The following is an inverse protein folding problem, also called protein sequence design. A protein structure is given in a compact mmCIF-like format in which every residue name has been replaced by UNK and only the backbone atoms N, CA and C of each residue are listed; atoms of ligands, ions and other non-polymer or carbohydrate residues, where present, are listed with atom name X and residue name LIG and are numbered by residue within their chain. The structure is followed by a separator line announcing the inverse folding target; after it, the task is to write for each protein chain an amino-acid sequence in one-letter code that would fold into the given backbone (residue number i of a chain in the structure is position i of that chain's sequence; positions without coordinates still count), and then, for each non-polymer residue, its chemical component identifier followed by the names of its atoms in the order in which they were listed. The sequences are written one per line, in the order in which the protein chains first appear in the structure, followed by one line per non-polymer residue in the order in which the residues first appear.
data_IF_900724569193
#
_entry.id   IF_900724569193
#
_cell.length_a   1.000
_cell.length_b   1.000
_cell.length_c   1.000
_cell.angle_alpha   90.00
_cell.angle_beta   90.00
_cell.angle_gamma   90.00
#
_symmetry.space_group_name_H-M   'P 1'
#
loop_
_entity.id
_entity.type
_entity.pdbx_description
1 polymer ?
2 polymer ?
3 non-polymer ?
4 non-polymer ?
5 water ?
#
# COMPACT_ATOMS: atom_id res chain seq x y z
N UNK A 14 -27.73 22.89 -16.76
CA UNK A 14 -26.77 22.53 -15.71
C UNK A 14 -25.59 21.81 -16.32
N UNK A 15 -24.42 22.42 -16.24
CA UNK A 15 -23.25 21.95 -16.95
C UNK A 15 -22.15 21.55 -15.97
N UNK A 16 -21.42 20.49 -16.34
CA UNK A 16 -20.33 19.99 -15.50
C UNK A 16 -19.20 20.99 -15.42
N UNK A 17 -18.64 21.15 -14.21
CA UNK A 17 -17.53 22.09 -14.03
C UNK A 17 -16.22 21.36 -13.75
N UNK A 18 -15.11 21.84 -14.30
CA UNK A 18 -13.81 21.24 -13.96
C UNK A 18 -13.41 21.58 -12.54
N UNK A 19 -12.66 20.68 -11.93
CA UNK A 19 -12.22 20.94 -10.56
C UNK A 19 -11.06 21.93 -10.58
N UNK A 20 -10.82 22.54 -9.42
CA UNK A 20 -9.73 23.48 -9.23
C UNK A 20 -8.71 22.79 -8.34
N UNK A 21 -7.56 22.43 -8.91
CA UNK A 21 -6.54 21.76 -8.12
C UNK A 21 -5.92 22.72 -7.10
N UNK A 22 -5.37 22.15 -6.02
CA UNK A 22 -4.70 22.93 -5.00
C UNK A 22 -3.52 23.67 -5.62
N UNK A 23 -3.38 24.95 -5.27
CA UNK A 23 -2.38 25.78 -5.95
C UNK A 23 -0.96 25.43 -5.53
N UNK A 24 -0.76 25.06 -4.28
CA UNK A 24 0.56 24.71 -3.78
C UNK A 24 0.96 23.32 -4.27
N UNK A 25 2.02 23.18 -5.08
CA UNK A 25 2.40 21.85 -5.57
C UNK A 25 2.63 20.85 -4.45
N UNK A 26 3.16 21.31 -3.31
CA UNK A 26 3.34 20.42 -2.17
C UNK A 26 2.01 19.88 -1.65
N UNK A 27 0.93 20.67 -1.76
CA UNK A 27 -0.36 20.16 -1.30
C UNK A 27 -0.87 19.08 -2.23
N UNK A 28 -0.62 19.23 -3.53
CA UNK A 28 -1.01 18.22 -4.51
C UNK A 28 -0.25 16.93 -4.31
N UNK A 29 1.06 17.02 -4.04
CA UNK A 29 1.83 15.80 -3.80
C UNK A 29 1.40 15.11 -2.51
N UNK A 30 1.10 15.88 -1.47
CA UNK A 30 0.55 15.32 -0.24
C UNK A 30 -0.77 14.61 -0.50
N UNK A 31 -1.66 15.24 -1.27
CA UNK A 31 -2.94 14.63 -1.61
C UNK A 31 -2.74 13.31 -2.33
N UNK A 32 -1.95 13.33 -3.41
CA UNK A 32 -1.65 12.11 -4.16
C UNK A 32 -0.97 11.06 -3.29
N UNK A 33 -0.21 11.49 -2.29
CA UNK A 33 0.41 10.53 -1.38
C UNK A 33 -0.59 9.79 -0.52
N UNK A 34 -1.63 10.47 -0.03
CA UNK A 34 -2.62 9.77 0.78
C UNK A 34 -3.38 8.74 -0.04
N UNK A 35 -3.59 9.01 -1.33
CA UNK A 35 -4.24 8.02 -2.19
C UNK A 35 -3.32 6.84 -2.44
N UNK A 36 -2.04 7.10 -2.76
CA UNK A 36 -1.09 6.01 -2.93
C UNK A 36 -0.95 5.20 -1.65
N UNK A 37 -0.99 5.87 -0.49
CA UNK A 37 -0.89 5.15 0.77
C UNK A 37 -2.07 4.20 0.98
N UNK A 38 -3.29 4.63 0.63
CA UNK A 38 -4.46 3.78 0.82
C UNK A 38 -4.50 2.65 -0.20
N UNK A 39 -4.07 2.92 -1.44
CA UNK A 39 -3.99 1.86 -2.45
C UNK A 39 -3.01 0.77 -2.03
N UNK A 40 -1.86 1.18 -1.49
CA UNK A 40 -0.88 0.24 -0.98
C UNK A 40 -1.45 -0.59 0.17
N UNK A 41 -2.23 0.05 1.05
CA UNK A 41 -2.83 -0.68 2.18
C UNK A 41 -3.79 -1.76 1.70
N UNK A 42 -4.46 -1.55 0.56
CA UNK A 42 -5.35 -2.55 -0.01
C UNK A 42 -4.64 -3.42 -1.05
N UNK A 43 -3.32 -3.26 -1.19
CA UNK A 43 -2.53 -3.94 -2.21
C UNK A 43 -3.14 -3.76 -3.60
N UNK A 44 -3.40 -2.51 -3.95
CA UNK A 44 -4.00 -2.14 -5.22
C UNK A 44 -3.01 -1.36 -6.07
N UNK A 45 -3.24 -1.41 -7.39
CA UNK A 45 -2.53 -0.56 -8.32
C UNK A 45 -3.42 0.60 -8.73
N UNK A 46 -2.84 1.79 -8.82
CA UNK A 46 -3.60 2.95 -9.30
C UNK A 46 -4.02 2.73 -10.74
N UNK A 47 -5.26 3.10 -11.04
CA UNK A 47 -5.79 3.02 -12.41
C UNK A 47 -6.89 4.06 -12.57
N UNK A 48 -6.68 5.02 -13.47
CA UNK A 48 -7.65 6.09 -13.70
C UNK A 48 -8.55 5.78 -14.90
N UNK A 49 -8.62 4.53 -15.32
CA UNK A 49 -9.47 4.14 -16.42
C UNK A 49 -10.14 2.81 -16.12
N UNK A 50 -11.23 2.55 -16.83
CA UNK A 50 -11.84 1.21 -16.82
C UNK A 50 -10.90 0.21 -17.48
N UNK A 51 -10.68 -0.93 -16.82
CA UNK A 51 -9.78 -1.96 -17.36
C UNK A 51 -10.56 -3.24 -17.67
N UNK A 52 -10.16 -3.90 -18.76
CA UNK A 52 -10.80 -5.11 -19.24
C UNK A 52 -9.76 -6.22 -19.21
N UNK A 53 -9.87 -7.12 -18.24
CA UNK A 53 -8.87 -8.14 -17.98
C UNK A 53 -9.38 -9.51 -18.43
N UNK A 54 -8.46 -10.48 -18.40
CA UNK A 54 -8.77 -11.83 -18.83
C UNK A 54 -9.71 -12.51 -17.86
N UNK A 55 -10.57 -13.37 -18.39
CA UNK A 55 -11.55 -14.04 -17.58
C UNK A 55 -12.64 -13.13 -17.05
N UNK A 56 -12.66 -11.87 -17.47
CA UNK A 56 -13.69 -10.93 -17.03
C UNK A 56 -14.45 -10.40 -18.25
N UNK A 57 -14.95 -9.11 -18.20
CA UNK A 57 -15.70 -8.76 -19.40
C UNK A 57 -14.78 -8.10 -20.43
N UNK A 58 -15.00 -8.36 -21.72
CA UNK A 58 -14.26 -7.63 -22.75
C UNK A 58 -14.85 -6.25 -22.97
N UNK A 59 -14.01 -5.37 -23.50
CA UNK A 59 -14.45 -4.01 -23.79
C UNK A 59 -15.65 -3.98 -24.73
N UNK A 60 -15.86 -5.04 -25.52
CA UNK A 60 -16.99 -5.07 -26.44
C UNK A 60 -18.31 -5.25 -25.71
N UNK A 61 -18.29 -5.86 -24.52
CA UNK A 61 -19.50 -5.98 -23.73
C UNK A 61 -19.99 -4.65 -23.19
N UNK A 62 -19.14 -3.63 -23.11
CA UNK A 62 -19.56 -2.36 -22.50
C UNK A 62 -20.11 -1.44 -23.58
N UNK A 63 -21.40 -1.61 -23.87
CA UNK A 63 -22.10 -0.78 -24.84
C UNK A 63 -23.37 -0.24 -24.18
N UNK A 64 -23.46 1.09 -24.11
CA UNK A 64 -24.58 1.71 -23.40
C UNK A 64 -25.93 1.37 -24.00
N UNK A 65 -25.99 0.97 -25.29
CA UNK A 65 -27.27 0.63 -25.89
C UNK A 65 -27.90 -0.61 -25.28
N UNK A 66 -27.13 -1.42 -24.55
CA UNK A 66 -27.66 -2.56 -23.80
C UNK A 66 -28.39 -2.16 -22.52
N UNK A 67 -28.25 -0.91 -22.05
CA UNK A 67 -28.86 -0.50 -20.78
C UNK A 67 -30.38 -0.50 -20.90
N UNK A 68 -31.05 -1.28 -20.05
CA UNK A 68 -32.50 -1.36 -20.11
C UNK A 68 -33.12 0.00 -19.83
N UNK A 69 -33.93 0.49 -20.76
CA UNK A 69 -34.46 1.82 -20.64
C UNK A 69 -33.54 2.92 -21.12
N UNK A 70 -32.40 2.57 -21.72
CA UNK A 70 -31.51 3.54 -22.29
C UNK A 70 -30.70 4.30 -21.25
N UNK A 71 -29.64 4.94 -21.72
CA UNK A 71 -28.73 5.70 -20.89
C UNK A 71 -28.57 7.10 -21.46
N UNK A 72 -28.61 8.10 -20.58
CA UNK A 72 -28.33 9.47 -20.98
C UNK A 72 -26.95 9.60 -21.62
N UNK A 73 -26.84 10.49 -22.59
CA UNK A 73 -25.61 10.67 -23.37
C UNK A 73 -24.88 11.91 -22.86
N UNK A 74 -23.57 11.77 -22.64
CA UNK A 74 -22.77 12.91 -22.23
C UNK A 74 -22.60 13.85 -23.43
N UNK A 75 -22.95 15.12 -23.23
CA UNK A 75 -22.87 16.10 -24.30
C UNK A 75 -21.43 16.42 -24.69
N UNK A 76 -21.26 16.98 -25.89
CA UNK A 76 -19.93 17.33 -26.34
C UNK A 76 -19.28 18.33 -25.39
N UNK A 77 -20.07 19.27 -24.88
CA UNK A 77 -19.58 20.26 -23.93
C UNK A 77 -19.10 19.60 -22.63
N UNK A 78 -19.86 18.62 -22.12
CA UNK A 78 -19.47 17.90 -20.90
C UNK A 78 -18.32 16.92 -21.16
N UNK A 79 -18.24 16.36 -22.37
CA UNK A 79 -17.12 15.48 -22.70
C UNK A 79 -15.82 16.27 -22.70
N UNK A 80 -15.86 17.49 -23.23
CA UNK A 80 -14.69 18.37 -23.21
C UNK A 80 -14.18 18.57 -21.79
N UNK A 81 -15.08 18.90 -20.87
CA UNK A 81 -14.71 19.07 -19.46
C UNK A 81 -14.11 17.79 -18.88
N UNK A 82 -14.76 16.65 -19.14
CA UNK A 82 -14.21 15.36 -18.73
C UNK A 82 -12.79 15.18 -19.24
N UNK A 83 -12.56 15.47 -20.53
CA UNK A 83 -11.22 15.32 -21.10
C UNK A 83 -10.22 16.26 -20.45
N UNK A 84 -10.64 17.49 -20.12
CA UNK A 84 -9.74 18.39 -19.41
C UNK A 84 -9.34 17.82 -18.05
N UNK A 85 -10.33 17.44 -17.24
CA UNK A 85 -10.05 16.85 -15.93
C UNK A 85 -9.12 15.65 -16.05
N UNK A 86 -9.38 14.76 -17.01
CA UNK A 86 -8.48 13.64 -17.27
C UNK A 86 -7.07 14.11 -17.61
N UNK A 87 -6.96 15.13 -18.47
CA UNK A 87 -5.65 15.67 -18.83
C UNK A 87 -4.98 16.32 -17.63
N UNK A 88 -5.77 17.02 -16.80
CA UNK A 88 -5.21 17.60 -15.59
C UNK A 88 -4.62 16.52 -14.67
N UNK A 89 -5.33 15.41 -14.50
CA UNK A 89 -4.83 14.36 -13.62
C UNK A 89 -3.55 13.71 -14.16
N UNK A 90 -3.37 13.71 -15.47
CA UNK A 90 -2.17 13.10 -16.04
C UNK A 90 -0.91 13.89 -15.69
N UNK A 91 -1.00 15.22 -15.70
CA UNK A 91 0.17 16.08 -15.42
C UNK A 91 0.37 16.35 -13.94
N UNK A 92 -0.48 15.83 -13.06
CA UNK A 92 -0.31 16.02 -11.62
C UNK A 92 -1.31 16.95 -10.96
N UNK A 93 -2.25 17.51 -11.72
CA UNK A 93 -3.30 18.36 -11.16
C UNK A 93 -4.52 17.52 -10.82
N UNK A 94 -4.41 16.78 -9.71
CA UNK A 94 -5.51 15.99 -9.19
C UNK A 94 -6.57 16.89 -8.58
N UNK A 95 -7.80 16.40 -8.41
CA UNK A 95 -8.78 17.17 -7.63
C UNK A 95 -8.33 17.31 -6.20
N UNK A 96 -8.80 18.41 -5.47
CA UNK A 96 -8.29 18.64 -4.10
C UNK A 96 -8.98 17.71 -3.10
N UNK A 97 -8.47 16.48 -3.00
CA UNK A 97 -9.08 15.43 -2.20
C UNK A 97 -8.03 14.75 -1.35
N UNK A 98 -8.42 14.36 -0.14
CA UNK A 98 -7.56 13.64 0.78
C UNK A 98 -8.23 12.33 1.14
N UNK A 99 -7.47 11.23 1.06
CA UNK A 99 -7.92 9.96 1.60
C UNK A 99 -7.46 9.91 3.06
N UNK A 100 -8.40 9.73 3.98
CA UNK A 100 -8.14 9.80 5.41
C UNK A 100 -8.80 8.61 6.09
N UNK A 101 -8.05 7.94 6.98
CA UNK A 101 -8.62 6.82 7.69
C UNK A 101 -9.46 7.32 8.87
N UNK A 102 -10.66 6.76 9.00
CA UNK A 102 -11.57 7.04 10.10
C UNK A 102 -11.92 5.72 10.76
N UNK A 103 -11.93 5.70 12.10
CA UNK A 103 -12.09 4.43 12.81
C UNK A 103 -13.49 3.86 12.65
N UNK A 104 -14.48 4.69 12.36
CA UNK A 104 -15.85 4.21 12.20
C UNK A 104 -16.25 3.99 10.75
N UNK A 105 -15.49 4.53 9.78
CA UNK A 105 -15.82 4.37 8.38
C UNK A 105 -14.75 3.64 7.57
N UNK A 106 -13.54 3.49 8.11
CA UNK A 106 -12.44 3.05 7.29
C UNK A 106 -11.83 4.22 6.53
N UNK A 107 -11.33 3.93 5.33
CA UNK A 107 -10.84 5.01 4.48
C UNK A 107 -12.02 5.86 3.99
N UNK A 108 -11.81 7.17 3.99
CA UNK A 108 -12.81 8.14 3.56
C UNK A 108 -12.11 9.18 2.71
N UNK A 109 -12.90 9.99 2.01
CA UNK A 109 -12.36 11.03 1.14
C UNK A 109 -12.94 12.37 1.58
N UNK A 110 -12.08 13.35 1.83
CA UNK A 110 -12.52 14.67 2.21
C UNK A 110 -11.93 15.71 1.29
N UNK A 111 -12.68 16.79 1.11
CA UNK A 111 -12.19 17.90 0.34
C UNK A 111 -10.99 18.52 1.04
N UNK A 112 -9.89 18.72 0.30
CA UNK A 112 -8.74 19.46 0.80
C UNK A 112 -8.66 20.85 0.19
N UNK A 113 -9.76 21.29 -0.41
CA UNK A 113 -9.96 22.62 -0.97
C UNK A 113 -11.42 22.71 -1.33
N UNK A 114 -11.85 23.90 -1.74
CA UNK A 114 -13.24 24.09 -2.10
C UNK A 114 -13.57 23.34 -3.40
N UNK A 115 -14.77 22.76 -3.44
CA UNK A 115 -15.32 22.09 -4.62
C UNK A 115 -16.72 22.67 -4.83
N UNK A 116 -16.91 23.38 -5.94
CA UNK A 116 -18.19 24.03 -6.20
C UNK A 116 -19.25 23.01 -6.63
N UNK A 117 -20.50 23.37 -6.41
CA UNK A 117 -21.63 22.65 -6.98
C UNK A 117 -21.41 22.38 -8.46
N UNK A 118 -21.78 21.17 -8.90
CA UNK A 118 -21.67 20.67 -10.27
C UNK A 118 -20.23 20.38 -10.71
N UNK A 119 -19.29 20.30 -9.78
CA UNK A 119 -17.91 20.04 -10.15
C UNK A 119 -17.65 18.54 -10.33
N UNK A 120 -16.97 18.19 -11.42
CA UNK A 120 -16.51 16.83 -11.64
C UNK A 120 -15.49 16.43 -10.57
N UNK A 121 -15.75 15.31 -9.90
CA UNK A 121 -14.87 14.81 -8.85
C UNK A 121 -13.97 13.70 -9.37
N UNK A 122 -14.57 12.64 -9.92
CA UNK A 122 -13.80 11.50 -10.41
C UNK A 122 -14.71 10.54 -11.17
N UNK A 123 -14.07 9.71 -12.00
CA UNK A 123 -14.69 8.54 -12.61
C UNK A 123 -14.49 7.34 -11.71
N UNK A 124 -15.50 6.47 -11.63
CA UNK A 124 -15.36 5.25 -10.86
C UNK A 124 -14.66 4.21 -11.72
N UNK A 125 -13.41 3.90 -11.41
CA UNK A 125 -12.63 2.98 -12.23
C UNK A 125 -12.37 1.67 -11.47
N UNK A 126 -11.80 0.73 -12.20
CA UNK A 126 -11.56 -0.63 -11.73
C UNK A 126 -11.78 -1.59 -12.88
N UNK A 127 -11.71 -2.88 -12.56
CA UNK A 127 -11.91 -3.93 -13.56
C UNK A 127 -13.39 -4.08 -13.88
N UNK A 128 -13.71 -4.11 -15.17
CA UNK A 128 -15.07 -4.36 -15.63
C UNK A 128 -15.30 -5.87 -15.72
N UNK A 129 -16.38 -6.34 -15.09
CA UNK A 129 -16.69 -7.76 -15.08
C UNK A 129 -18.19 -7.93 -15.20
N UNK A 130 -18.58 -9.14 -15.59
CA UNK A 130 -19.99 -9.49 -15.64
C UNK A 130 -20.52 -9.66 -14.23
N UNK A 131 -21.72 -9.15 -13.98
CA UNK A 131 -22.37 -9.35 -12.69
C UNK A 131 -22.50 -10.84 -12.38
N UNK A 132 -22.82 -11.63 -13.40
CA UNK A 132 -22.88 -13.09 -13.27
C UNK A 132 -21.61 -13.66 -12.65
N UNK A 133 -20.45 -13.03 -12.90
CA UNK A 133 -19.18 -13.55 -12.40
C UNK A 133 -18.87 -13.12 -10.98
N UNK A 134 -19.68 -12.26 -10.37
CA UNK A 134 -19.33 -11.73 -9.06
C UNK A 134 -20.45 -11.91 -8.04
N UNK A 135 -21.40 -12.81 -8.31
CA UNK A 135 -22.51 -13.04 -7.40
C UNK A 135 -22.03 -13.43 -6.01
N UNK A 136 -20.88 -14.10 -5.93
CA UNK A 136 -20.30 -14.52 -4.65
C UNK A 136 -19.23 -13.59 -4.13
N UNK A 137 -18.82 -12.57 -4.91
CA UNK A 137 -17.64 -11.79 -4.55
C UNK A 137 -17.89 -10.96 -3.28
N UNK A 138 -16.87 -10.90 -2.44
CA UNK A 138 -16.90 -10.21 -1.15
C UNK A 138 -16.45 -8.75 -1.23
N UNK A 139 -15.95 -8.28 -2.37
CA UNK A 139 -15.47 -6.90 -2.50
C UNK A 139 -16.52 -5.90 -2.05
N UNK A 140 -16.11 -5.00 -1.16
CA UNK A 140 -17.03 -4.01 -0.62
C UNK A 140 -17.21 -2.79 -1.53
N UNK A 141 -16.61 -2.77 -2.73
CA UNK A 141 -16.60 -1.54 -3.53
C UNK A 141 -17.03 -1.75 -4.97
N UNK A 142 -17.88 -2.76 -5.23
CA UNK A 142 -18.42 -2.98 -6.56
C UNK A 142 -19.47 -1.92 -6.92
N UNK A 143 -19.44 -1.47 -8.18
CA UNK A 143 -20.32 -0.41 -8.66
C UNK A 143 -20.92 -0.82 -9.99
N UNK A 144 -22.25 -0.75 -10.09
CA UNK A 144 -22.92 -1.17 -11.31
C UNK A 144 -22.45 -0.32 -12.49
N UNK A 145 -22.18 -0.97 -13.62
CA UNK A 145 -21.78 -0.26 -14.82
C UNK A 145 -22.87 -0.28 -15.88
N UNK A 146 -23.47 -1.46 -16.12
CA UNK A 146 -24.47 -1.69 -17.15
C UNK A 146 -25.51 -2.67 -16.62
N UNK A 147 -26.78 -2.30 -16.70
CA UNK A 147 -27.90 -3.13 -16.30
C UNK A 147 -28.69 -3.44 -17.55
N UNK A 148 -28.53 -4.66 -18.05
CA UNK A 148 -29.12 -5.10 -19.31
C UNK A 148 -30.37 -5.93 -19.04
N UNK A 149 -31.25 -6.01 -20.04
CA UNK A 149 -32.45 -6.82 -19.88
C UNK A 149 -32.09 -8.28 -19.65
N UNK A 150 -31.08 -8.78 -20.36
CA UNK A 150 -30.55 -10.11 -20.09
C UNK A 150 -29.49 -10.00 -19.00
N UNK A 151 -29.74 -10.52 -17.79
CA UNK A 151 -28.80 -10.31 -16.67
C UNK A 151 -27.41 -10.86 -16.92
N UNK A 152 -27.25 -11.84 -17.81
CA UNK A 152 -25.90 -12.31 -18.08
C UNK A 152 -25.09 -11.32 -18.91
N UNK A 153 -25.66 -10.18 -19.33
CA UNK A 153 -24.87 -9.15 -19.98
C UNK A 153 -24.59 -7.93 -19.10
N UNK A 154 -25.14 -7.90 -17.89
CA UNK A 154 -24.93 -6.77 -16.97
C UNK A 154 -23.50 -6.77 -16.45
N UNK A 155 -22.96 -5.56 -16.28
CA UNK A 155 -21.55 -5.37 -15.93
C UNK A 155 -21.42 -4.60 -14.62
N UNK A 156 -20.34 -4.88 -13.91
CA UNK A 156 -20.05 -4.24 -12.64
C UNK A 156 -18.56 -3.87 -12.66
N UNK A 157 -18.24 -2.70 -12.08
CA UNK A 157 -16.86 -2.26 -11.92
C UNK A 157 -16.34 -2.84 -10.62
N UNK A 158 -15.16 -3.45 -10.66
CA UNK A 158 -14.59 -4.13 -9.50
C UNK A 158 -13.20 -3.53 -9.21
N UNK A 159 -13.08 -2.60 -8.28
CA UNK A 159 -11.79 -1.98 -7.98
C UNK A 159 -11.03 -2.74 -6.89
N UNK A 160 -11.00 -4.07 -6.98
CA UNK A 160 -10.33 -4.86 -5.94
C UNK A 160 -8.83 -4.98 -6.19
N UNK A 161 -8.40 -5.05 -7.44
CA UNK A 161 -6.99 -5.08 -7.78
C UNK A 161 -6.47 -3.75 -8.34
N UNK A 162 -7.31 -3.01 -9.07
CA UNK A 162 -6.95 -1.76 -9.73
C UNK A 162 -8.07 -0.75 -9.54
N UNK A 163 -7.73 0.50 -9.24
CA UNK A 163 -8.76 1.52 -9.09
C UNK A 163 -8.20 2.87 -8.72
N UNK A 164 -9.10 3.81 -8.43
CA UNK A 164 -8.70 5.18 -8.11
C UNK A 164 -9.40 5.65 -6.83
N UNK A 165 -9.44 6.98 -6.64
CA UNK A 165 -9.97 7.54 -5.39
C UNK A 165 -11.46 7.28 -5.21
N UNK A 166 -12.20 7.05 -6.30
CA UNK A 166 -13.65 6.94 -6.20
C UNK A 166 -14.08 5.79 -5.29
N UNK A 167 -13.32 4.69 -5.28
CA UNK A 167 -13.67 3.53 -4.47
C UNK A 167 -13.58 3.81 -2.98
N UNK A 168 -12.98 4.92 -2.58
CA UNK A 168 -12.83 5.21 -1.16
C UNK A 168 -13.90 6.16 -0.62
N UNK A 169 -14.75 6.70 -1.48
CA UNK A 169 -15.74 7.70 -1.06
C UNK A 169 -16.89 7.00 -0.33
N UNK A 170 -17.32 7.60 0.79
CA UNK A 170 -18.33 7.04 1.68
C UNK A 170 -19.72 7.18 1.10
N UNK A 171 -20.64 6.41 1.67
CA UNK A 171 -22.05 6.46 1.31
C UNK A 171 -22.91 6.90 2.48
N UNK A 172 -24.15 7.28 2.21
CA UNK A 172 -25.05 7.71 3.27
C UNK A 172 -25.77 6.50 3.86
N UNK A 173 -26.18 6.65 5.10
CA UNK A 173 -27.12 5.69 5.68
C UNK A 173 -28.49 5.95 5.06
N UNK A 174 -29.02 4.97 4.32
CA UNK A 174 -30.33 5.14 3.70
C UNK A 174 -31.50 4.87 4.64
N UNK A 175 -31.25 4.57 5.92
CA UNK A 175 -32.31 4.17 6.82
C UNK A 175 -32.64 5.20 7.90
N UNK A 176 -31.82 6.21 8.11
CA UNK A 176 -32.05 7.10 9.24
C UNK A 176 -32.77 8.37 8.79
N UNK A 177 -33.47 8.99 9.73
CA UNK A 177 -34.27 10.16 9.39
C UNK A 177 -33.41 11.31 8.88
N UNK A 178 -32.19 11.47 9.38
CA UNK A 178 -31.33 12.58 8.99
C UNK A 178 -30.16 12.17 8.12
N UNK A 179 -30.06 10.89 7.72
CA UNK A 179 -28.90 10.42 6.97
C UNK A 179 -28.74 11.07 5.61
N UNK A 180 -29.86 11.38 4.94
CA UNK A 180 -29.82 12.02 3.63
C UNK A 180 -29.13 13.38 3.67
N UNK A 181 -29.09 14.04 4.84
CA UNK A 181 -28.52 15.38 4.93
C UNK A 181 -27.02 15.40 4.69
N UNK A 182 -26.34 14.26 4.81
CA UNK A 182 -24.90 14.25 4.57
C UNK A 182 -24.51 14.20 3.11
N UNK A 183 -25.44 13.87 2.21
CA UNK A 183 -25.09 13.74 0.80
C UNK A 183 -24.69 15.10 0.20
N UNK A 184 -23.47 15.17 -0.31
CA UNK A 184 -22.99 16.36 -1.00
C UNK A 184 -22.44 16.05 -2.39
N UNK A 185 -22.60 14.82 -2.88
CA UNK A 185 -22.26 14.53 -4.26
C UNK A 185 -23.12 13.38 -4.75
N UNK A 186 -23.04 13.11 -6.05
CA UNK A 186 -23.92 12.16 -6.70
C UNK A 186 -23.15 11.35 -7.74
N UNK A 187 -23.50 10.07 -7.83
CA UNK A 187 -22.91 9.19 -8.82
C UNK A 187 -23.90 9.00 -9.97
N UNK A 188 -23.44 9.20 -11.20
CA UNK A 188 -24.29 9.12 -12.37
C UNK A 188 -23.59 8.28 -13.44
N UNK A 189 -24.40 7.64 -14.30
CA UNK A 189 -23.90 6.86 -15.42
C UNK A 189 -24.30 7.52 -16.73
N UNK A 190 -23.31 7.73 -17.60
CA UNK A 190 -23.49 8.41 -18.88
C UNK A 190 -22.88 7.58 -20.00
N UNK A 191 -23.47 7.70 -21.19
CA UNK A 191 -22.90 7.11 -22.39
C UNK A 191 -21.87 8.07 -22.99
N UNK A 192 -20.65 7.57 -23.17
CA UNK A 192 -19.55 8.32 -23.75
C UNK A 192 -19.01 7.45 -24.88
N UNK A 193 -19.16 7.92 -26.13
CA UNK A 193 -18.75 7.17 -27.31
C UNK A 193 -19.41 5.79 -27.36
N UNK A 194 -20.69 5.74 -26.99
CA UNK A 194 -21.43 4.49 -26.98
C UNK A 194 -21.16 3.55 -25.81
N UNK A 195 -20.26 3.91 -24.88
CA UNK A 195 -19.93 3.04 -23.76
C UNK A 195 -20.47 3.60 -22.45
N UNK A 196 -20.73 2.71 -21.49
CA UNK A 196 -21.14 3.12 -20.16
C UNK A 196 -19.97 3.67 -19.38
N UNK A 197 -20.20 4.74 -18.62
CA UNK A 197 -19.18 5.37 -17.79
C UNK A 197 -19.84 5.86 -16.50
N UNK A 198 -19.12 5.76 -15.40
CA UNK A 198 -19.64 6.12 -14.09
C UNK A 198 -18.84 7.30 -13.53
N UNK A 199 -19.53 8.38 -13.18
CA UNK A 199 -18.86 9.59 -12.69
C UNK A 199 -19.47 10.09 -11.39
N UNK A 200 -18.66 10.83 -10.64
CA UNK A 200 -19.09 11.48 -9.40
C UNK A 200 -19.05 12.99 -9.58
N UNK A 201 -20.11 13.66 -9.16
CA UNK A 201 -20.25 15.10 -9.35
C UNK A 201 -20.73 15.72 -8.03
N UNK A 202 -20.17 16.87 -7.68
CA UNK A 202 -20.64 17.58 -6.48
C UNK A 202 -22.05 18.11 -6.70
N UNK A 203 -22.92 17.94 -5.69
CA UNK A 203 -24.28 18.43 -5.81
C UNK A 203 -24.55 19.66 -4.95
N UNK A 204 -23.54 20.14 -4.24
CA UNK A 204 -23.60 21.45 -3.60
C UNK A 204 -22.17 21.90 -3.36
N UNK A 205 -22.00 23.14 -2.91
CA UNK A 205 -20.66 23.64 -2.63
C UNK A 205 -20.09 22.88 -1.43
N UNK A 206 -18.88 22.38 -1.57
CA UNK A 206 -18.21 21.59 -0.53
C UNK A 206 -17.01 22.38 -0.02
N UNK A 207 -16.93 22.53 1.30
CA UNK A 207 -15.86 23.27 1.96
C UNK A 207 -14.67 22.37 2.25
N UNK A 208 -13.50 22.98 2.38
CA UNK A 208 -12.29 22.25 2.76
C UNK A 208 -12.50 21.51 4.07
N UNK A 209 -12.06 20.26 4.12
CA UNK A 209 -12.23 19.43 5.29
C UNK A 209 -13.54 18.66 5.35
N UNK A 210 -14.48 19.01 4.49
CA UNK A 210 -15.77 18.32 4.43
C UNK A 210 -15.61 16.94 3.81
N UNK A 211 -16.11 15.92 4.49
CA UNK A 211 -16.09 14.55 3.98
C UNK A 211 -17.11 14.38 2.86
N UNK A 212 -16.74 13.64 1.84
CA UNK A 212 -17.62 13.36 0.71
C UNK A 212 -18.54 12.17 1.02
N UNK A 213 -19.82 12.31 0.65
CA UNK A 213 -20.82 11.26 0.77
C UNK A 213 -21.77 11.31 -0.41
N UNK A 214 -22.06 10.15 -1.01
CA UNK A 214 -23.11 10.03 -2.02
C UNK A 214 -23.98 8.83 -1.65
N UNK A 215 -25.07 8.66 -2.42
CA UNK A 215 -26.05 7.60 -2.18
C UNK A 215 -25.59 6.34 -2.91
N UNK A 216 -25.11 5.35 -2.14
CA UNK A 216 -24.69 4.07 -2.72
C UNK A 216 -25.84 3.36 -3.42
N UNK A 217 -27.08 3.65 -3.06
CA UNK A 217 -28.23 2.97 -3.63
C UNK A 217 -29.01 3.93 -4.52
N UNK A 218 -28.33 4.47 -5.52
CA UNK A 218 -28.96 5.47 -6.36
C UNK A 218 -29.82 4.95 -7.48
N UNK A 219 -29.96 3.63 -7.62
CA UNK A 219 -30.80 3.05 -8.67
C UNK A 219 -31.33 1.69 -8.21
N UNK A 220 -30.43 0.76 -7.98
CA UNK A 220 -30.80 -0.46 -7.27
C UNK A 220 -30.67 -0.20 -5.77
N UNK A 221 -31.04 -1.21 -4.98
CA UNK A 221 -30.89 -1.16 -3.54
C UNK A 221 -30.09 -2.38 -3.10
N UNK A 222 -28.91 -2.53 -3.69
CA UNK A 222 -28.07 -3.70 -3.46
C UNK A 222 -26.94 -3.46 -2.47
N UNK A 223 -26.91 -2.29 -1.80
CA UNK A 223 -25.86 -2.04 -0.81
C UNK A 223 -26.45 -1.86 0.58
N UNK A 224 -26.13 -2.74 1.55
CA UNK A 224 -26.66 -2.57 2.92
C UNK A 224 -26.01 -1.40 3.63
N UNK A 225 -26.83 -0.48 4.16
CA UNK A 225 -26.30 0.74 4.78
C UNK A 225 -26.83 1.02 6.18
N UNK A 226 -27.64 0.13 6.76
CA UNK A 226 -28.27 0.35 8.06
C UNK A 226 -27.32 0.78 9.14
N UNK A 227 -26.12 0.24 9.11
CA UNK A 227 -25.14 0.46 10.15
C UNK A 227 -24.20 1.61 9.85
N UNK A 228 -24.37 2.29 8.71
CA UNK A 228 -23.49 3.39 8.35
C UNK A 228 -23.61 4.55 9.35
N UNK A 229 -22.52 5.30 9.50
CA UNK A 229 -22.51 6.44 10.41
C UNK A 229 -22.85 7.76 9.69
N UNK B 15 -0.66 -4.95 12.47
CA UNK B 15 -0.07 -5.60 13.64
C UNK B 15 0.78 -6.75 13.12
N UNK B 16 1.94 -6.95 13.74
CA UNK B 16 2.87 -7.96 13.25
C UNK B 16 2.20 -9.32 13.23
N UNK B 17 2.41 -10.03 12.16
CA UNK B 17 1.98 -11.40 12.05
C UNK B 17 3.18 -12.33 12.09
N UNK B 18 3.06 -13.48 12.76
CA UNK B 18 4.16 -14.45 12.74
C UNK B 18 4.21 -15.16 11.40
N UNK B 19 5.42 -15.48 10.97
CA UNK B 19 5.60 -16.14 9.69
C UNK B 19 5.13 -17.59 9.78
N UNK B 20 4.89 -18.20 8.63
CA UNK B 20 4.47 -19.60 8.54
C UNK B 20 5.64 -20.35 7.92
N UNK B 21 6.31 -21.21 8.68
CA UNK B 21 7.44 -21.89 8.08
C UNK B 21 6.94 -23.02 7.19
N UNK B 22 7.84 -23.50 6.33
CA UNK B 22 7.46 -24.55 5.40
C UNK B 22 7.10 -25.83 6.13
N UNK B 23 6.02 -26.47 5.70
CA UNK B 23 5.54 -27.65 6.40
C UNK B 23 6.43 -28.87 6.19
N UNK B 24 7.06 -28.99 5.03
CA UNK B 24 7.95 -30.14 4.79
C UNK B 24 9.27 -29.91 5.52
N UNK B 25 9.65 -30.79 6.46
CA UNK B 25 10.94 -30.59 7.16
C UNK B 25 12.12 -30.56 6.22
N UNK B 26 12.08 -31.38 5.17
CA UNK B 26 13.18 -31.37 4.21
C UNK B 26 13.25 -30.02 3.50
N UNK B 27 12.13 -29.31 3.35
CA UNK B 27 12.18 -28.00 2.73
C UNK B 27 12.83 -26.99 3.66
N UNK B 28 12.50 -27.04 4.95
CA UNK B 28 13.17 -26.17 5.93
C UNK B 28 14.68 -26.45 5.95
N UNK B 29 15.06 -27.72 5.85
CA UNK B 29 16.46 -28.11 5.85
C UNK B 29 17.17 -27.55 4.63
N UNK B 30 16.56 -27.69 3.46
CA UNK B 30 17.13 -27.09 2.25
C UNK B 30 17.32 -25.58 2.43
N UNK B 31 16.34 -24.91 3.06
CA UNK B 31 16.40 -23.46 3.23
C UNK B 31 17.59 -23.05 4.09
N UNK B 32 17.68 -23.63 5.29
CA UNK B 32 18.80 -23.43 6.19
C UNK B 32 20.13 -23.74 5.52
N UNK B 33 20.14 -24.75 4.64
CA UNK B 33 21.37 -25.12 3.96
C UNK B 33 21.88 -24.05 2.99
N UNK B 34 20.97 -23.39 2.26
CA UNK B 34 21.40 -22.30 1.40
C UNK B 34 21.95 -21.13 2.22
N UNK B 35 21.40 -20.92 3.41
CA UNK B 35 21.92 -19.87 4.29
C UNK B 35 23.33 -20.22 4.79
N UNK B 36 23.52 -21.45 5.27
CA UNK B 36 24.83 -21.86 5.78
C UNK B 36 25.92 -21.78 4.70
N UNK B 37 25.59 -22.16 3.46
CA UNK B 37 26.57 -22.09 2.38
C UNK B 37 26.93 -20.66 2.04
N UNK B 38 25.94 -19.75 2.08
CA UNK B 38 26.22 -18.35 1.83
C UNK B 38 27.09 -17.76 2.94
N UNK B 39 26.76 -18.07 4.19
CA UNK B 39 27.58 -17.62 5.32
C UNK B 39 29.03 -18.07 5.18
N UNK B 40 29.24 -19.36 4.89
CA UNK B 40 30.59 -19.92 4.73
C UNK B 40 31.37 -19.20 3.62
N UNK B 41 30.70 -18.89 2.51
CA UNK B 41 31.34 -18.15 1.43
C UNK B 41 31.77 -16.76 1.88
N UNK B 42 31.13 -16.19 2.89
CA UNK B 42 31.51 -14.88 3.41
C UNK B 42 32.33 -15.00 4.68
N UNK B 43 32.72 -16.23 5.05
CA UNK B 43 33.50 -16.51 6.26
C UNK B 43 32.76 -16.01 7.49
N UNK B 44 31.44 -16.20 7.47
CA UNK B 44 30.55 -15.76 8.55
C UNK B 44 30.04 -16.94 9.35
N UNK B 45 29.79 -16.66 10.63
CA UNK B 45 29.10 -17.54 11.54
C UNK B 45 27.63 -17.15 11.60
N UNK B 46 26.75 -18.14 11.83
CA UNK B 46 25.34 -17.84 12.01
C UNK B 46 25.10 -17.23 13.38
N UNK B 47 24.33 -16.14 13.40
CA UNK B 47 23.97 -15.48 14.65
C UNK B 47 22.62 -14.79 14.44
N UNK B 48 21.62 -15.18 15.23
CA UNK B 48 20.26 -14.67 15.11
C UNK B 48 19.94 -13.67 16.21
N UNK B 49 20.95 -13.07 16.85
CA UNK B 49 20.77 -12.03 17.85
C UNK B 49 21.85 -10.97 17.65
N UNK B 50 21.52 -9.75 18.07
CA UNK B 50 22.55 -8.73 18.22
C UNK B 50 23.59 -9.20 19.24
N UNK B 51 24.87 -9.11 18.88
CA UNK B 51 25.93 -9.50 19.80
C UNK B 51 26.75 -8.27 20.20
N UNK B 52 27.05 -8.18 21.49
CA UNK B 52 27.73 -7.05 22.08
C UNK B 52 29.05 -7.48 22.71
N UNK B 53 30.01 -6.56 22.69
CA UNK B 53 31.34 -6.77 23.24
C UNK B 53 31.80 -5.47 23.89
N UNK B 54 32.34 -5.58 25.11
CA UNK B 54 32.95 -4.42 25.75
C UNK B 54 34.06 -3.84 24.89
N UNK B 55 34.61 -4.63 23.97
CA UNK B 55 35.63 -4.13 23.07
C UNK B 55 35.11 -3.31 21.90
N UNK B 56 33.85 -3.51 21.49
CA UNK B 56 33.22 -2.64 20.51
C UNK B 56 32.22 -1.76 21.25
N UNK B 57 30.93 -2.07 21.23
CA UNK B 57 29.95 -1.32 21.99
C UNK B 57 29.25 -2.23 22.98
N UNK B 58 29.18 -1.85 24.25
CA UNK B 58 28.49 -2.68 25.24
C UNK B 58 26.98 -2.56 25.08
N UNK B 59 26.28 -3.59 25.55
CA UNK B 59 24.83 -3.61 25.46
C UNK B 59 24.20 -2.39 26.10
N UNK B 60 24.84 -1.84 27.14
CA UNK B 60 24.31 -0.67 27.83
C UNK B 60 24.36 0.59 26.97
N UNK B 61 25.11 0.58 25.87
CA UNK B 61 25.09 1.73 24.97
C UNK B 61 23.84 1.77 24.09
N UNK B 62 23.16 0.64 23.91
CA UNK B 62 21.97 0.57 23.06
C UNK B 62 20.76 0.96 23.90
N UNK B 63 20.51 2.26 23.97
CA UNK B 63 19.34 2.80 24.65
C UNK B 63 18.57 3.62 23.65
N UNK B 64 17.34 3.20 23.33
CA UNK B 64 16.51 3.89 22.35
C UNK B 64 16.21 5.31 22.77
N UNK B 65 16.35 5.58 24.07
CA UNK B 65 16.27 6.92 24.61
C UNK B 65 17.12 7.92 23.82
N UNK B 66 18.30 7.49 23.39
CA UNK B 66 19.27 8.35 22.71
C UNK B 66 18.93 8.65 21.25
N UNK B 67 17.87 8.07 20.69
CA UNK B 67 17.56 8.33 19.28
C UNK B 67 17.10 9.77 19.10
N UNK B 68 17.78 10.50 18.21
CA UNK B 68 17.41 11.88 17.94
C UNK B 68 15.97 11.97 17.45
N UNK B 69 15.14 12.70 18.20
CA UNK B 69 13.73 12.78 17.86
C UNK B 69 12.88 11.59 18.27
N UNK B 70 13.44 10.61 18.95
CA UNK B 70 12.65 9.53 19.51
C UNK B 70 12.51 8.33 18.60
N UNK B 71 12.12 7.20 19.20
CA UNK B 71 11.93 5.94 18.50
C UNK B 71 10.62 5.31 18.92
N UNK B 72 9.81 4.89 17.92
CA UNK B 72 8.56 4.18 18.17
C UNK B 72 8.81 2.95 19.06
N UNK B 73 7.85 2.69 19.95
CA UNK B 73 7.93 1.60 20.91
C UNK B 73 7.13 0.41 20.40
N UNK B 74 7.76 -0.77 20.37
CA UNK B 74 7.05 -1.98 19.97
C UNK B 74 6.05 -2.37 21.06
N UNK B 75 4.80 -2.61 20.66
CA UNK B 75 3.74 -2.88 21.63
C UNK B 75 3.87 -4.28 22.22
N UNK B 76 3.17 -4.48 23.35
CA UNK B 76 3.22 -5.75 24.06
C UNK B 76 2.83 -6.91 23.16
N UNK B 77 1.74 -6.76 22.41
CA UNK B 77 1.30 -7.81 21.49
C UNK B 77 2.34 -8.08 20.40
N UNK B 78 2.98 -7.02 19.88
CA UNK B 78 3.97 -7.23 18.84
C UNK B 78 5.25 -7.86 19.39
N UNK B 79 5.61 -7.54 20.64
CA UNK B 79 6.75 -8.20 21.26
C UNK B 79 6.50 -9.69 21.40
N UNK B 80 5.27 -10.06 21.77
CA UNK B 80 4.89 -11.46 21.85
C UNK B 80 5.05 -12.17 20.50
N UNK B 81 4.61 -11.52 19.41
CA UNK B 81 4.83 -12.08 18.08
C UNK B 81 6.33 -12.23 17.80
N UNK B 82 7.11 -11.18 18.11
CA UNK B 82 8.56 -11.24 17.95
C UNK B 82 9.16 -12.44 18.67
N UNK B 83 8.76 -12.64 19.92
CA UNK B 83 9.31 -13.76 20.69
C UNK B 83 8.84 -15.12 20.16
N UNK B 84 7.57 -15.20 19.77
CA UNK B 84 7.10 -16.37 19.01
C UNK B 84 8.02 -16.69 17.85
N UNK B 85 8.28 -15.71 16.99
CA UNK B 85 9.13 -15.94 15.82
C UNK B 85 10.55 -16.32 16.23
N UNK B 86 11.09 -15.68 17.27
CA UNK B 86 12.42 -16.07 17.73
C UNK B 86 12.45 -17.52 18.22
N UNK B 87 11.44 -17.92 18.99
CA UNK B 87 11.39 -19.29 19.46
C UNK B 87 11.22 -20.28 18.32
N UNK B 88 10.48 -19.88 17.27
CA UNK B 88 10.32 -20.77 16.13
C UNK B 88 11.64 -21.00 15.44
N UNK B 89 12.44 -19.94 15.25
CA UNK B 89 13.73 -20.11 14.59
C UNK B 89 14.69 -20.95 15.44
N UNK B 90 14.65 -20.78 16.76
CA UNK B 90 15.47 -21.59 17.65
C UNK B 90 15.13 -23.07 17.53
N UNK B 91 13.85 -23.36 17.31
CA UNK B 91 13.30 -24.69 17.19
C UNK B 91 13.55 -25.33 15.83
N UNK B 92 13.99 -24.54 14.83
CA UNK B 92 14.14 -25.02 13.48
C UNK B 92 13.01 -24.68 12.54
N UNK B 93 11.98 -23.97 13.03
CA UNK B 93 10.94 -23.39 12.17
C UNK B 93 11.42 -22.01 11.70
N UNK B 94 12.24 -22.02 10.66
CA UNK B 94 12.78 -20.81 10.04
C UNK B 94 11.74 -20.21 9.11
N UNK B 95 11.77 -18.90 8.89
CA UNK B 95 10.89 -18.30 7.88
C UNK B 95 11.15 -18.94 6.54
N UNK B 96 10.12 -18.93 5.58
CA UNK B 96 10.30 -19.70 4.33
C UNK B 96 11.07 -18.90 3.28
N UNK B 97 12.40 -18.94 3.41
CA UNK B 97 13.28 -18.11 2.61
C UNK B 97 14.45 -18.94 2.11
N UNK B 98 14.92 -18.60 0.92
CA UNK B 98 16.02 -19.28 0.28
C UNK B 98 17.09 -18.25 -0.06
N UNK B 99 18.34 -18.54 0.23
CA UNK B 99 19.44 -17.72 -0.26
C UNK B 99 19.86 -18.24 -1.62
N UNK B 100 19.89 -17.36 -2.61
CA UNK B 100 20.10 -17.75 -4.01
C UNK B 100 21.08 -16.78 -4.65
N UNK B 101 22.06 -17.32 -5.37
CA UNK B 101 23.02 -16.48 -6.09
C UNK B 101 22.43 -15.96 -7.38
N UNK B 102 22.69 -14.69 -7.67
CA UNK B 102 22.23 -14.01 -8.87
C UNK B 102 23.41 -13.26 -9.48
N UNK B 103 23.58 -13.39 -10.79
CA UNK B 103 24.77 -12.83 -11.44
C UNK B 103 24.79 -11.30 -11.38
N UNK B 104 23.63 -10.66 -11.36
CA UNK B 104 23.60 -9.20 -11.29
C UNK B 104 23.69 -8.69 -9.85
N UNK B 105 23.23 -9.46 -8.86
CA UNK B 105 23.04 -8.93 -7.52
C UNK B 105 23.89 -9.57 -6.43
N UNK B 106 24.61 -10.66 -6.72
CA UNK B 106 25.22 -11.43 -5.64
C UNK B 106 24.22 -12.39 -5.01
N UNK B 107 24.45 -12.72 -3.74
CA UNK B 107 23.47 -13.48 -2.97
C UNK B 107 22.20 -12.65 -2.77
N UNK B 108 21.05 -13.28 -2.98
CA UNK B 108 19.74 -12.67 -2.78
C UNK B 108 18.89 -13.61 -1.93
N UNK B 109 17.70 -13.15 -1.58
CA UNK B 109 16.78 -13.88 -0.73
C UNK B 109 15.41 -13.85 -1.40
N UNK B 110 14.84 -15.04 -1.63
CA UNK B 110 13.50 -15.15 -2.18
C UNK B 110 12.60 -15.97 -1.24
N UNK B 111 11.32 -15.62 -1.25
CA UNK B 111 10.35 -16.40 -0.51
C UNK B 111 10.32 -17.81 -1.09
N UNK B 112 10.36 -18.81 -0.23
CA UNK B 112 10.23 -20.21 -0.63
C UNK B 112 8.87 -20.75 -0.20
N UNK B 113 7.97 -19.86 0.16
CA UNK B 113 6.59 -20.16 0.48
C UNK B 113 5.93 -18.82 0.58
N UNK B 114 4.63 -18.83 0.83
CA UNK B 114 3.99 -17.54 0.84
C UNK B 114 4.31 -16.75 2.13
N UNK B 115 4.45 -15.43 1.98
CA UNK B 115 4.62 -14.53 3.11
C UNK B 115 3.56 -13.42 3.00
N UNK B 116 2.70 -13.32 3.99
CA UNK B 116 1.62 -12.35 3.92
C UNK B 116 2.06 -10.98 4.38
N UNK B 117 1.32 -9.96 3.91
CA UNK B 117 1.45 -8.60 4.38
C UNK B 117 1.48 -8.53 5.90
N UNK B 118 2.39 -7.70 6.44
CA UNK B 118 2.62 -7.49 7.88
C UNK B 118 3.31 -8.66 8.59
N UNK B 119 3.80 -9.65 7.86
CA UNK B 119 4.52 -10.75 8.47
C UNK B 119 5.94 -10.33 8.85
N UNK B 120 6.31 -10.61 10.10
CA UNK B 120 7.69 -10.49 10.55
C UNK B 120 8.56 -11.45 9.75
N UNK B 121 9.61 -10.93 9.11
CA UNK B 121 10.50 -11.75 8.29
C UNK B 121 11.77 -12.13 9.05
N UNK B 122 12.48 -11.13 9.57
CA UNK B 122 13.72 -11.37 10.32
C UNK B 122 14.14 -10.09 11.03
N UNK B 123 14.95 -10.26 12.07
CA UNK B 123 15.71 -9.20 12.70
C UNK B 123 17.04 -9.05 11.97
N UNK B 124 17.48 -7.81 11.78
CA UNK B 124 18.81 -7.56 11.23
C UNK B 124 19.83 -7.73 12.35
N UNK B 125 20.66 -8.77 12.28
CA UNK B 125 21.57 -9.12 13.37
C UNK B 125 23.04 -8.99 12.94
N UNK B 126 23.91 -9.05 13.94
CA UNK B 126 25.34 -8.86 13.77
C UNK B 126 25.95 -8.30 15.04
N UNK B 127 27.26 -8.00 14.96
CA UNK B 127 27.95 -7.32 16.05
C UNK B 127 27.53 -5.86 16.11
N UNK B 128 27.21 -5.37 17.30
CA UNK B 128 26.90 -3.95 17.48
C UNK B 128 28.19 -3.18 17.80
N UNK B 129 28.39 -2.05 17.12
CA UNK B 129 29.59 -1.24 17.22
C UNK B 129 29.24 0.23 17.08
N UNK B 130 30.14 1.08 17.58
CA UNK B 130 30.00 2.52 17.38
C UNK B 130 30.29 2.86 15.94
N UNK B 131 29.50 3.77 15.38
CA UNK B 131 29.73 4.21 14.00
C UNK B 131 31.15 4.76 13.85
N UNK B 132 31.69 5.40 14.89
CA UNK B 132 33.04 5.94 14.82
C UNK B 132 34.10 4.85 14.77
N UNK B 133 33.80 3.67 15.30
CA UNK B 133 34.73 2.56 15.17
C UNK B 133 34.76 1.97 13.76
N UNK B 134 33.86 2.40 12.86
CA UNK B 134 33.75 1.78 11.54
C UNK B 134 33.85 2.83 10.44
N UNK B 135 34.54 3.95 10.71
CA UNK B 135 34.66 5.01 9.69
C UNK B 135 35.36 4.51 8.43
N UNK B 136 36.32 3.59 8.57
CA UNK B 136 37.07 3.10 7.41
C UNK B 136 36.62 1.72 6.92
N UNK B 137 35.58 1.13 7.50
CA UNK B 137 35.23 -0.26 7.21
C UNK B 137 34.55 -0.38 5.83
N UNK B 138 34.98 -1.39 5.07
CA UNK B 138 34.49 -1.65 3.72
C UNK B 138 33.28 -2.59 3.67
N UNK B 139 32.75 -3.03 4.81
CA UNK B 139 31.65 -4.00 4.81
C UNK B 139 30.45 -3.46 4.03
N UNK B 140 29.86 -4.31 3.19
CA UNK B 140 28.77 -3.84 2.34
C UNK B 140 27.40 -3.98 2.97
N UNK B 141 27.32 -4.31 4.26
CA UNK B 141 26.01 -4.60 4.84
C UNK B 141 25.92 -4.11 6.28
N UNK B 142 26.53 -2.96 6.57
CA UNK B 142 26.29 -2.30 7.85
C UNK B 142 24.89 -1.69 7.87
N UNK B 143 24.28 -1.69 9.06
CA UNK B 143 22.91 -1.24 9.25
C UNK B 143 22.82 -0.35 10.48
N UNK B 144 22.28 0.84 10.31
CA UNK B 144 22.10 1.77 11.40
C UNK B 144 21.27 1.11 12.51
N UNK B 145 21.71 1.27 13.74
CA UNK B 145 20.97 0.79 14.90
C UNK B 145 20.41 1.95 15.73
N UNK B 146 21.24 2.94 16.03
CA UNK B 146 20.86 4.07 16.88
C UNK B 146 21.55 5.33 16.38
N UNK B 147 20.76 6.39 16.15
CA UNK B 147 21.26 7.67 15.62
C UNK B 147 21.05 8.74 16.69
N UNK B 148 22.09 9.02 17.47
CA UNK B 148 22.02 9.98 18.55
C UNK B 148 22.48 11.36 18.09
N UNK B 149 22.04 12.40 18.80
CA UNK B 149 22.53 13.76 18.53
C UNK B 149 24.05 13.82 18.62
N UNK B 150 24.64 13.17 19.61
CA UNK B 150 26.09 13.05 19.72
C UNK B 150 26.56 11.92 18.80
N UNK B 151 27.28 12.21 17.72
CA UNK B 151 27.65 11.15 16.77
C UNK B 151 28.54 10.07 17.37
N UNK B 152 29.20 10.32 18.49
CA UNK B 152 30.05 9.29 19.10
C UNK B 152 29.25 8.32 19.94
N UNK B 153 27.96 8.53 20.11
CA UNK B 153 27.10 7.53 20.73
C UNK B 153 26.38 6.65 19.69
N UNK B 154 26.39 7.03 18.43
CA UNK B 154 25.59 6.32 17.42
C UNK B 154 26.11 4.91 17.18
N UNK B 155 25.17 4.00 16.91
CA UNK B 155 25.48 2.59 16.80
C UNK B 155 25.07 2.04 15.44
N UNK B 156 25.78 0.99 15.02
CA UNK B 156 25.57 0.34 13.74
C UNK B 156 25.72 -1.16 13.96
N UNK B 157 25.00 -1.96 13.17
CA UNK B 157 25.09 -3.42 13.20
C UNK B 157 26.04 -3.85 12.10
N UNK B 158 27.00 -4.71 12.44
CA UNK B 158 28.05 -5.12 11.51
C UNK B 158 28.05 -6.62 11.37
N UNK B 159 27.46 -7.18 10.32
CA UNK B 159 27.42 -8.63 10.18
C UNK B 159 28.61 -9.17 9.42
N UNK B 160 29.81 -8.62 9.64
CA UNK B 160 30.94 -9.05 8.84
C UNK B 160 31.56 -10.36 9.35
N UNK B 161 31.49 -10.60 10.65
CA UNK B 161 31.92 -11.88 11.18
C UNK B 161 30.79 -12.87 11.43
N UNK B 162 29.63 -12.37 11.86
CA UNK B 162 28.50 -13.24 12.15
C UNK B 162 27.23 -12.47 11.85
N UNK B 163 26.17 -13.21 11.52
CA UNK B 163 24.89 -12.59 11.19
C UNK B 163 23.89 -13.63 10.71
N UNK B 164 22.85 -13.17 10.01
CA UNK B 164 21.77 -14.05 9.61
C UNK B 164 21.32 -13.71 8.19
N UNK B 165 20.12 -14.15 7.82
CA UNK B 165 19.65 -14.00 6.45
C UNK B 165 19.37 -12.55 6.07
N UNK B 166 19.15 -11.68 7.06
CA UNK B 166 18.76 -10.30 6.79
C UNK B 166 19.82 -9.54 5.99
N UNK B 167 21.09 -9.85 6.20
CA UNK B 167 22.14 -9.13 5.49
C UNK B 167 22.28 -9.55 4.05
N UNK B 168 21.59 -10.63 3.62
CA UNK B 168 21.60 -11.04 2.23
C UNK B 168 20.43 -10.49 1.41
N UNK B 169 19.46 -9.82 2.05
CA UNK B 169 18.30 -9.29 1.32
C UNK B 169 18.70 -8.08 0.49
N UNK B 170 18.24 -8.06 -0.77
CA UNK B 170 18.55 -6.99 -1.73
C UNK B 170 17.83 -5.68 -1.41
N UNK B 171 18.36 -4.58 -1.98
CA UNK B 171 17.75 -3.28 -1.86
C UNK B 171 17.25 -2.78 -3.23
N UNK B 172 16.44 -1.72 -3.19
CA UNK B 172 15.92 -1.17 -4.42
C UNK B 172 16.88 -0.12 -4.97
N UNK B 173 16.79 0.12 -6.28
CA UNK B 173 17.46 1.27 -6.87
C UNK B 173 16.63 2.51 -6.53
N UNK B 174 17.20 3.43 -5.74
CA UNK B 174 16.49 4.64 -5.35
C UNK B 174 16.55 5.74 -6.41
N UNK B 175 17.22 5.51 -7.53
CA UNK B 175 17.38 6.55 -8.55
C UNK B 175 16.40 6.43 -9.71
N UNK B 176 15.63 5.36 -9.78
CA UNK B 176 14.72 5.12 -10.90
C UNK B 176 13.28 5.08 -10.42
N UNK B 177 12.37 5.48 -11.31
CA UNK B 177 10.95 5.51 -10.96
C UNK B 177 10.36 4.11 -10.86
N UNK B 178 10.92 3.14 -11.58
CA UNK B 178 10.45 1.76 -11.48
C UNK B 178 11.06 1.03 -10.29
N UNK B 179 12.03 1.63 -9.59
CA UNK B 179 12.72 0.92 -8.53
C UNK B 179 11.84 0.61 -7.33
N UNK B 180 11.06 1.60 -6.89
CA UNK B 180 10.13 1.43 -5.78
C UNK B 180 9.11 0.33 -6.01
N UNK B 181 8.84 -0.02 -7.27
CA UNK B 181 7.82 -1.01 -7.57
C UNK B 181 8.18 -2.41 -7.11
N UNK B 182 9.47 -2.73 -7.05
CA UNK B 182 9.88 -4.08 -6.63
C UNK B 182 9.87 -4.25 -5.12
N UNK B 183 9.76 -3.17 -4.34
CA UNK B 183 9.85 -3.27 -2.90
C UNK B 183 8.66 -4.05 -2.32
N UNK B 184 8.96 -5.08 -1.55
CA UNK B 184 7.91 -5.86 -0.93
C UNK B 184 8.12 -6.07 0.56
N UNK B 185 9.16 -5.49 1.15
CA UNK B 185 9.31 -5.46 2.60
C UNK B 185 9.94 -4.14 3.01
N UNK B 186 9.90 -3.88 4.31
CA UNK B 186 10.35 -2.62 4.89
C UNK B 186 11.17 -2.92 6.13
N UNK B 187 12.26 -2.18 6.28
CA UNK B 187 13.08 -2.28 7.47
C UNK B 187 12.69 -1.14 8.41
N UNK B 188 12.41 -1.47 9.67
CA UNK B 188 11.97 -0.51 10.66
C UNK B 188 12.78 -0.70 11.94
N UNK B 189 12.89 0.37 12.72
CA UNK B 189 13.57 0.31 14.01
C UNK B 189 12.57 0.60 15.12
N UNK B 190 12.57 -0.26 16.13
CA UNK B 190 11.63 -0.14 17.23
C UNK B 190 12.37 -0.25 18.56
N UNK B 191 11.84 0.45 19.55
CA UNK B 191 12.30 0.31 20.91
C UNK B 191 11.64 -0.91 21.53
N UNK B 192 12.45 -1.86 21.97
CA UNK B 192 11.97 -3.07 22.62
C UNK B 192 12.65 -3.14 23.98
N UNK B 193 11.86 -2.95 25.04
CA UNK B 193 12.37 -2.95 26.40
C UNK B 193 13.51 -1.94 26.55
N UNK B 194 13.36 -0.80 25.88
CA UNK B 194 14.31 0.29 25.97
C UNK B 194 15.47 0.23 24.99
N UNK B 195 15.62 -0.85 24.22
CA UNK B 195 16.74 -1.01 23.31
C UNK B 195 16.29 -0.86 21.86
N UNK B 196 17.15 -0.27 21.03
CA UNK B 196 16.87 -0.21 19.60
C UNK B 196 16.95 -1.61 19.01
N UNK B 197 16.06 -1.90 18.07
CA UNK B 197 16.04 -3.16 17.34
C UNK B 197 15.65 -2.88 15.88
N UNK B 198 16.18 -3.68 14.96
CA UNK B 198 15.98 -3.47 13.53
C UNK B 198 15.31 -4.73 12.94
N UNK B 199 14.07 -4.59 12.44
CA UNK B 199 13.26 -5.70 11.96
C UNK B 199 12.84 -5.50 10.51
N UNK B 200 12.64 -6.60 9.80
CA UNK B 200 12.10 -6.58 8.43
C UNK B 200 10.70 -7.16 8.43
N UNK B 201 9.77 -6.44 7.80
CA UNK B 201 8.35 -6.79 7.78
C UNK B 201 7.86 -6.73 6.33
N UNK B 202 7.12 -7.77 5.90
CA UNK B 202 6.52 -7.74 4.57
C UNK B 202 5.51 -6.60 4.48
N UNK B 203 5.51 -5.90 3.34
CA UNK B 203 4.57 -4.79 3.16
C UNK B 203 3.51 -5.10 2.13
N UNK B 204 3.52 -6.30 1.57
CA UNK B 204 2.46 -6.81 0.72
C UNK B 204 2.55 -8.32 0.77
N UNK B 205 1.54 -9.00 0.24
CA UNK B 205 1.60 -10.46 0.13
C UNK B 205 2.69 -10.84 -0.85
N UNK B 206 3.58 -11.71 -0.43
CA UNK B 206 4.74 -12.14 -1.22
C UNK B 206 4.51 -13.58 -1.63
N UNK B 207 4.57 -13.85 -2.93
CA UNK B 207 4.37 -15.20 -3.43
C UNK B 207 5.66 -15.99 -3.37
N UNK B 208 5.51 -17.32 -3.36
CA UNK B 208 6.63 -18.23 -3.49
C UNK B 208 7.43 -17.91 -4.75
N UNK B 209 8.76 -17.86 -4.61
CA UNK B 209 9.64 -17.53 -5.71
C UNK B 209 9.92 -16.06 -5.89
N UNK B 210 9.15 -15.18 -5.26
CA UNK B 210 9.38 -13.74 -5.38
C UNK B 210 10.61 -13.33 -4.57
N UNK B 211 11.47 -12.50 -5.17
CA UNK B 211 12.67 -12.01 -4.48
C UNK B 211 12.32 -10.87 -3.52
N UNK B 212 12.97 -10.87 -2.35
CA UNK B 212 12.73 -9.82 -1.36
C UNK B 212 13.56 -8.57 -1.69
N UNK B 213 12.92 -7.39 -1.62
CA UNK B 213 13.56 -6.09 -1.79
C UNK B 213 13.01 -5.11 -0.76
N UNK B 214 13.90 -4.36 -0.09
CA UNK B 214 13.50 -3.25 0.75
C UNK B 214 14.35 -2.03 0.38
N UNK B 215 14.13 -0.92 1.08
CA UNK B 215 14.81 0.32 0.77
C UNK B 215 16.02 0.44 1.69
N UNK B 216 17.24 0.34 1.11
CA UNK B 216 18.46 0.50 1.92
C UNK B 216 18.61 1.91 2.46
N UNK B 217 17.95 2.90 1.85
CA UNK B 217 18.05 4.27 2.31
C UNK B 217 16.73 4.76 2.88
N UNK B 218 16.24 4.05 3.91
CA UNK B 218 14.94 4.36 4.47
C UNK B 218 14.92 5.49 5.47
N UNK B 219 16.08 6.01 5.84
CA UNK B 219 16.16 7.14 6.76
C UNK B 219 17.30 8.07 6.37
N UNK B 220 18.55 7.61 6.52
CA UNK B 220 19.69 8.30 5.94
C UNK B 220 19.78 7.93 4.47
N UNK B 221 20.75 8.52 3.78
CA UNK B 221 21.02 8.20 2.39
C UNK B 221 22.48 7.80 2.22
N UNK B 222 22.95 6.90 3.08
CA UNK B 222 24.35 6.50 3.10
C UNK B 222 24.65 5.25 2.28
N UNK B 223 23.72 4.76 1.46
CA UNK B 223 23.99 3.57 0.64
C UNK B 223 23.86 3.92 -0.84
N UNK B 224 24.94 3.82 -1.62
CA UNK B 224 24.85 4.12 -3.06
C UNK B 224 24.12 3.00 -3.80
N UNK B 225 23.07 3.37 -4.54
CA UNK B 225 22.23 2.37 -5.21
C UNK B 225 22.03 2.58 -6.71
N UNK B 226 22.68 3.59 -7.32
CA UNK B 226 22.33 3.98 -8.68
C UNK B 226 22.57 2.87 -9.70
N UNK B 227 23.44 1.92 -9.37
CA UNK B 227 23.74 0.82 -10.26
C UNK B 227 22.90 -0.42 -9.99
N UNK B 228 21.97 -0.35 -9.02
CA UNK B 228 21.24 -1.54 -8.60
C UNK B 228 20.28 -2.01 -9.69
N UNK B 229 20.03 -3.32 -9.64
CA UNK B 229 18.94 -4.07 -10.27
C UNK B 229 19.29 -4.48 -11.69
N UNK C 1 -22.45 -12.84 -0.57
CA UNK C 1 -23.78 -12.45 -1.08
C UNK C 1 -23.89 -11.18 -1.89
N UNK C 2 -22.76 -10.50 -2.04
CA UNK C 2 -22.57 -9.50 -3.08
C UNK C 2 -23.32 -8.18 -2.85
N UNK C 3 -22.58 -7.19 -2.36
CA UNK C 3 -23.08 -5.83 -2.20
C UNK C 3 -22.62 -4.99 -3.38
N UNK C 4 -23.52 -4.19 -3.92
CA UNK C 4 -23.25 -3.47 -5.15
C UNK C 4 -23.76 -2.04 -5.02
N UNK C 5 -22.87 -1.06 -5.23
CA UNK C 5 -23.30 0.32 -5.38
C UNK C 5 -23.95 0.51 -6.75
N UNK C 6 -24.88 1.46 -6.85
CA UNK C 6 -25.58 1.63 -8.11
C UNK C 6 -25.98 3.09 -8.30
N UNK C 7 -26.04 3.50 -9.56
CA UNK C 7 -26.31 4.88 -9.92
C UNK C 7 -27.29 4.93 -11.08
N UNK C 8 -28.10 5.99 -11.18
CA UNK C 8 -29.09 6.06 -12.26
C UNK C 8 -28.42 6.35 -13.61
N UNK C 9 -29.10 5.92 -14.67
CA UNK C 9 -28.65 6.15 -16.04
C UNK C 9 -29.46 7.25 -16.74
N UNK C 10 -30.42 7.86 -16.04
CA UNK C 10 -31.23 8.95 -16.56
C UNK C 10 -31.41 9.97 -15.45
N UNK C 11 -31.98 11.13 -15.79
CA UNK C 11 -32.27 12.15 -14.82
C UNK C 11 -31.18 13.18 -14.61
N UNK C 12 -30.01 13.01 -15.20
CA UNK C 12 -28.93 13.97 -15.02
C UNK C 12 -28.42 14.07 -13.59
N UNK C 13 -27.66 15.14 -13.35
CA UNK C 13 -27.12 15.41 -12.02
C UNK C 13 -28.16 16.08 -11.14
N UNK C 14 -28.61 17.27 -11.54
CA UNK C 14 -29.72 17.94 -10.87
C UNK C 14 -30.93 18.06 -11.79
N UNK D 2 32.23 5.09 4.49
CA UNK D 2 31.54 3.83 4.68
C UNK D 2 30.12 3.88 4.14
N UNK D 3 29.61 2.72 3.74
CA UNK D 3 28.25 2.59 3.23
C UNK D 3 27.39 1.98 4.32
N UNK D 4 26.21 2.55 4.51
CA UNK D 4 25.37 2.21 5.65
C UNK D 4 23.94 2.12 5.17
N UNK D 5 23.32 0.95 5.36
CA UNK D 5 21.87 0.84 5.25
C UNK D 5 21.23 1.52 6.46
N UNK D 6 20.04 2.09 6.25
CA UNK D 6 19.39 2.77 7.36
C UNK D 6 17.88 2.62 7.29
N UNK D 7 17.25 2.71 8.46
CA UNK D 7 15.82 2.52 8.57
C UNK D 7 15.24 3.59 9.48
N UNK D 8 13.98 3.97 9.26
CA UNK D 8 13.35 4.98 10.12
C UNK D 8 13.00 4.42 11.50
N UNK D 9 12.90 5.34 12.45
CA UNK D 9 12.53 5.05 13.81
C UNK D 9 11.13 5.52 14.15
N UNK D 10 10.42 6.12 13.19
CA UNK D 10 9.05 6.57 13.38
C UNK D 10 8.23 6.16 12.16
N UNK D 11 6.91 6.29 12.26
CA UNK D 11 6.05 6.12 11.12
C UNK D 11 5.52 4.70 10.90
N UNK D 12 5.92 3.75 11.73
CA UNK D 12 5.43 2.39 11.64
C UNK D 12 5.84 1.68 10.36
N UNK D 13 5.11 0.59 10.10
CA UNK D 13 5.26 -0.13 8.83
C UNK D 13 4.38 0.48 7.76
N UNK D 14 3.11 0.70 8.10
CA UNK D 14 2.11 1.32 7.26
C UNK D 14 1.79 2.72 7.77
#
# INVERSE_FOLDING_TARGET
RRRSGSLVYQKRRRRLLPFVSSEDPAQRLKQMGTLASALTELQMEFSDDLTYSSGMAPRSANQARFEEGGMQVLTKEDIETLEQCRAMCKRGDCPPLLVVFDSREGFTVEADGQIKDMTFIAEYTGDVDYIRNREHDDCDSMMTLLLAKDPSKSLVICPDKRGNIARFISGINNHTLDGKKKQNCKCVRYSVNGECRVFLVATRDIAKGERLYYDYNGYEHEYPTQHFV
RRRSGSLVYQKRRRRLLPFVSSEDPAQRLKQMGTLASALTELQMEFSDDLTYSSGMAPRSANQARFEEGGMQVLTKEDIETLEQCRAMCKRGDCPPLLVVFDSREGFTVEADGQIKDMTFIAEYTGDVDYIRNREHDDCDSMMTLLLAKDPSKSLVICPDKRGNIARFISGINNHTLDGKKKQNCKCVRYSVNGECRVFLVATRDIAKGERLYYDYNGYEHEYPTQHFV
KAARKSAPATGGVK
KAARKSAPATGGVK
#
